data_IF_011446945439
#
_entry.id   IF_011446945439
#
_cell.length_a   1.000
_cell.length_b   1.000
_cell.length_c   1.000
_cell.angle_alpha   90.00
_cell.angle_beta   90.00
_cell.angle_gamma   90.00
#
_symmetry.space_group_name_H-M   'P 1'
#
loop_
_entity.id
_entity.type
_entity.pdbx_description
1 polymer ?
#
# COMPACT_ATOMS: atom_id res chain seq x y z
N UNK A 1 -12.28 5.73 14.10
CA UNK A 1 -12.37 5.82 12.15
C UNK A 1 -10.95 6.02 12.04
N UNK A 2 -10.66 4.93 11.29
CA UNK A 2 -9.47 4.62 10.46
C UNK A 2 -9.08 5.41 9.09
N UNK A 3 -8.38 6.36 9.23
CA UNK A 3 -8.03 6.37 7.80
C UNK A 3 -6.49 6.02 6.79
N UNK A 4 -7.08 5.16 5.56
CA UNK A 4 -6.12 4.72 4.77
C UNK A 4 -5.33 5.79 3.78
N UNK A 5 -4.14 5.75 3.68
CA UNK A 5 -3.80 6.30 2.59
C UNK A 5 -2.90 5.33 1.43
N UNK A 6 -3.86 5.41 0.17
CA UNK A 6 -3.20 4.61 -0.59
C UNK A 6 -2.32 5.14 -1.43
N UNK A 7 -1.37 4.89 -1.77
CA UNK A 7 -0.35 5.68 -3.50
C UNK A 7 -0.67 4.72 -4.13
N UNK A 8 -0.72 5.47 -5.58
CA UNK A 8 -0.45 4.38 -7.01
C UNK A 8 0.53 3.49 -6.95
N UNK A 9 1.13 2.34 -6.52
CA UNK A 9 2.10 2.09 -6.82
C UNK A 9 1.63 1.10 -8.27
N UNK A 10 0.58 0.83 -8.67
CA UNK A 10 -0.27 0.38 -9.88
C UNK A 10 0.77 0.67 -11.03
N UNK A 11 1.60 0.09 -11.31
CA UNK A 11 2.46 0.70 -12.72
C UNK A 11 1.49 0.34 -14.25
N UNK A 12 0.00 0.48 -14.60
CA UNK A 12 -0.38 0.46 -15.31
C UNK A 12 -0.92 1.57 -15.80
N UNK A 13 -0.57 2.61 -15.17
CA UNK A 13 -1.11 4.55 -15.08
C UNK A 13 0.34 5.04 -15.76
N UNK A 14 0.43 5.92 -16.78
CA UNK A 14 1.10 6.97 -17.01
C UNK A 14 1.26 7.58 -15.93
N UNK A 15 2.79 8.05 -15.26
CA UNK A 15 3.40 8.36 -14.72
C UNK A 15 2.65 9.67 -14.02
N UNK A 16 2.03 10.39 -14.83
CA UNK A 16 0.99 11.42 -14.31
C UNK A 16 -0.02 10.90 -13.56
N UNK A 17 -0.14 10.55 -12.55
CA UNK A 17 -1.71 9.71 -12.31
C UNK A 17 -1.45 9.20 -10.63
N UNK A 18 -0.11 9.25 -9.90
CA UNK A 18 -0.02 9.61 -8.92
C UNK A 18 -0.94 9.94 -8.19
N UNK A 19 -1.64 9.24 -7.06
CA UNK A 19 -3.05 9.65 -6.46
C UNK A 19 -2.88 8.85 -4.82
N UNK A 20 -3.55 9.52 -3.77
CA UNK A 20 -3.54 9.29 -2.98
C UNK A 20 -5.40 8.90 -2.40
N UNK A 21 -5.37 7.52 -2.27
CA UNK A 21 -6.85 7.39 -1.33
C UNK A 21 -7.22 7.51 -0.24
N UNK A 22 -8.25 8.74 0.31
CA UNK A 22 -8.12 8.71 1.94
C UNK A 22 -9.45 7.29 2.07
N UNK A 23 -9.29 6.36 2.81
CA UNK A 23 -10.64 5.72 2.88
C UNK A 23 -10.90 5.95 4.04
N UNK A 24 -12.58 5.47 4.47
CA UNK A 24 -13.33 5.50 5.80
C UNK A 24 -14.14 4.33 5.47
N UNK A 25 -15.09 4.23 6.70
CA UNK A 25 -15.79 2.51 6.18
C UNK A 25 -17.02 2.68 7.04
N UNK A 26 -18.05 2.40 6.54
CA UNK A 26 -19.17 1.51 8.26
C UNK A 26 -19.39 0.69 7.83
N UNK A 27 -20.34 -0.42 8.46
CA UNK A 27 -21.22 -1.64 8.56
C UNK A 27 -21.08 -2.26 7.37
N UNK A 28 -21.66 -1.37 5.92
CA UNK A 28 -21.61 -1.99 5.11
C UNK A 28 -20.78 -1.31 3.69
N UNK A 29 -20.57 -0.18 3.86
CA UNK A 29 -19.93 0.26 2.60
C UNK A 29 -18.11 1.05 3.13
N UNK A 30 -17.85 1.17 1.93
CA UNK A 30 -16.32 1.65 1.77
C UNK A 30 -16.33 3.20 1.37
N UNK A 31 -16.03 4.30 1.73
CA UNK A 31 -15.94 5.79 1.18
C UNK A 31 -14.43 6.07 1.09
N UNK A 32 -14.37 6.68 -0.07
CA UNK A 32 -13.35 7.01 -0.16
C UNK A 32 -13.21 8.76 -1.20
N UNK A 33 -11.85 9.12 -1.12
CA UNK A 33 -12.31 10.46 -1.55
C UNK A 33 -10.29 10.21 -2.30
N UNK A 34 -10.07 11.02 -3.07
CA UNK A 34 -9.04 10.88 -3.80
C UNK A 34 -8.33 12.17 -4.18
N UNK A 35 -6.96 12.63 -3.72
CA UNK A 35 -6.38 13.49 -4.26
C UNK A 35 -4.83 13.03 -5.47
N UNK A 36 -5.17 14.09 -6.20
CA UNK A 36 -4.16 13.63 -7.33
C UNK A 36 -2.90 14.60 -6.88
N UNK A 37 -1.79 14.17 -7.40
CA UNK A 37 -0.39 14.79 -7.46
C UNK A 37 -0.12 15.80 -7.75
N UNK A 38 0.02 17.19 -6.21
CA UNK A 38 0.16 18.52 -7.16
C UNK A 38 1.62 18.78 -8.06
N UNK A 39 1.11 18.88 -9.18
CA UNK A 39 1.79 19.32 -10.71
C UNK A 39 2.26 20.68 -10.44
N UNK A 40 3.56 20.68 -9.64
CA UNK A 40 4.33 22.27 -9.55
C UNK A 40 5.77 21.43 -9.88
N UNK A 41 6.12 21.46 -10.67
CA UNK A 41 7.10 21.87 -11.46
C UNK A 41 7.52 21.84 -13.16
N UNK A 42 7.72 23.01 -14.00
CA UNK A 42 8.78 22.61 -15.01
C UNK A 42 9.72 22.03 -15.29
N UNK A 43 10.28 21.09 -15.71
CA UNK A 43 11.43 20.39 -15.27
C UNK A 43 12.90 21.42 -15.91
N UNK A 44 12.96 21.71 -14.56
CA UNK A 44 14.09 22.23 -14.72
C UNK A 44 15.51 21.46 -15.64
N UNK A 45 16.13 21.49 -17.00
CA UNK A 45 16.97 20.52 -17.65
C UNK A 45 18.14 21.34 -16.67
N UNK A 46 19.17 20.17 -16.82
CA UNK A 46 20.40 19.92 -16.05
C UNK A 46 21.67 21.25 -16.51
N UNK A 47 21.54 22.50 -15.71
CA UNK A 47 22.69 23.28 -15.55
C UNK A 47 23.73 23.06 -15.57
N UNK A 48 24.83 23.09 -16.47
CA UNK A 48 26.05 22.69 -15.82
C UNK A 48 26.46 23.96 -15.35
N UNK A 49 27.25 23.11 -13.84
CA UNK A 49 28.45 23.87 -13.35
C UNK A 49 29.32 24.47 -13.77
N UNK A 50 29.25 25.71 -14.35
CA UNK A 50 30.52 26.59 -14.29
C UNK A 50 30.85 27.38 -13.21
N UNK A 51 32.41 27.73 -12.89
CA UNK A 51 32.67 28.52 -12.09
C UNK A 51 32.67 29.89 -12.13
N UNK A 52 32.27 30.72 -10.92
CA UNK A 52 33.50 32.10 -10.29
C UNK A 52 33.60 32.77 -11.66
N UNK A 53 32.69 34.21 -11.52
CA UNK A 53 33.48 35.85 -10.88
C UNK A 53 32.56 36.58 -10.79
N UNK A 54 32.61 37.63 -10.37
CA UNK A 54 32.44 38.69 -10.07
C UNK A 54 31.11 39.54 -10.59
N UNK A 55 30.70 40.35 -9.16
CA UNK A 55 30.79 41.98 -9.24
C UNK A 55 29.36 42.29 -9.05
N UNK A 56 28.94 42.99 -8.20
CA UNK A 56 28.46 44.55 -8.41
C UNK A 56 26.87 45.14 -8.30
N UNK A 57 26.25 45.13 -7.33
CA UNK A 57 25.56 46.47 -7.69
C UNK A 57 24.67 46.31 -9.12
N UNK A 58 23.41 46.30 -8.68
CA UNK A 58 22.56 47.71 -8.01
C UNK A 58 20.90 48.10 -7.69
N UNK A 59 20.80 48.76 -6.52
CA UNK A 59 19.63 48.97 -6.16
C UNK A 59 18.47 50.06 -6.70
N UNK A 60 17.43 49.53 -6.87
CA UNK A 60 16.04 50.78 -7.11
C UNK A 60 15.97 51.05 -8.48
N UNK A 61 15.06 51.43 -8.61
CA UNK A 61 14.04 52.11 -9.50
C UNK A 61 12.18 51.67 -9.61
N UNK A 62 11.57 52.21 -8.45
CA UNK A 62 10.76 53.11 -9.07
C UNK A 62 9.24 51.96 -10.16
N UNK A 63 8.14 51.85 -9.40
CA UNK A 63 6.90 52.95 -9.15
C UNK A 63 6.46 53.99 -10.55
N UNK A 64 5.85 53.31 -10.91
CA UNK A 64 4.29 54.72 -11.17
C UNK A 64 3.47 53.86 -12.42
N UNK A 65 2.06 53.60 -11.69
CA UNK A 65 0.93 53.97 -12.39
C UNK A 65 0.40 52.71 -13.36
N UNK A 66 -0.70 52.71 -13.60
CA UNK A 66 -1.77 53.28 -13.81
C UNK A 66 -3.36 52.11 -13.71
N UNK A 67 -4.15 52.44 -12.87
CA UNK A 67 -5.36 52.10 -12.56
C UNK A 67 -6.17 51.98 -14.26
N UNK A 68 -7.53 51.47 -14.39
CA UNK A 68 -8.72 51.07 -14.75
C UNK A 68 -9.46 50.43 -16.25
N UNK A 69 -10.42 49.84 -16.20
CA UNK A 69 -11.33 50.00 -16.21
C UNK A 69 -12.41 48.67 -16.40
N UNK A 70 -13.15 48.65 -16.01
CA UNK A 70 -14.12 47.29 -15.65
C UNK A 70 -15.90 47.80 -15.93
N UNK A 71 -16.23 47.07 -17.26
CA UNK A 71 -17.62 47.05 -17.17
C UNK A 71 -18.60 45.77 -17.05
N UNK A 72 -19.69 45.47 -16.23
CA UNK A 72 -20.60 44.84 -16.42
C UNK A 72 -21.28 43.80 -16.94
N UNK A 73 -21.48 42.57 -16.48
CA UNK A 73 -22.83 41.73 -16.58
C UNK A 73 -23.39 41.73 -17.72
N UNK A 74 -23.42 40.33 -18.31
CA UNK A 74 -24.47 40.06 -19.63
C UNK A 74 -24.57 38.58 -19.15
N UNK A 75 -25.61 38.26 -19.34
CA UNK A 75 -26.98 37.18 -18.37
C UNK A 75 -26.46 36.29 -20.03
N UNK A 76 -27.08 34.58 -19.59
CA UNK A 76 -26.01 33.62 -19.89
C UNK A 76 -27.17 33.13 -21.63
N UNK A 77 -26.29 33.23 -22.29
CA UNK A 77 -27.10 32.61 -24.19
C UNK A 77 -26.61 31.11 -24.18
N UNK A 78 -27.90 30.11 -24.39
CA UNK A 78 -27.93 28.99 -24.60
C UNK A 78 -27.64 28.96 -25.58
N UNK A 79 -26.54 28.13 -26.17
CA UNK A 79 -26.05 27.34 -27.54
C UNK A 79 -25.88 26.03 -27.50
N UNK A 80 -27.05 25.41 -28.45
CA UNK A 80 -26.90 24.38 -28.61
C UNK A 80 -25.85 24.22 -30.01
N UNK A 81 -24.95 23.48 -29.48
CA UNK A 81 -23.93 23.55 -30.50
C UNK A 81 -23.32 21.79 -30.62
N UNK A 82 -23.15 21.84 -31.76
CA UNK A 82 -22.73 19.99 -32.42
C UNK A 82 -21.59 19.55 -32.06
N UNK A 83 -21.73 17.99 -32.09
CA UNK A 83 -20.28 17.50 -31.95
C UNK A 83 -19.19 17.59 -32.72
N UNK A 84 -18.25 18.28 -32.23
CA UNK A 84 -16.62 18.39 -32.95
C UNK A 84 -16.29 17.31 -32.16
N UNK A 85 -16.05 16.42 -32.92
CA UNK A 85 -15.16 15.16 -32.86
C UNK A 85 -13.69 15.20 -33.47
N UNK A 86 -12.89 15.59 -32.06
CA UNK A 86 -11.38 15.21 -31.99
C UNK A 86 -10.52 16.54 -31.28
N UNK A 87 -10.27 15.72 -29.64
CA UNK A 87 -8.87 15.82 -29.15
C UNK A 87 -9.01 15.06 -27.66
N UNK A 88 -7.86 13.85 -27.78
CA UNK A 88 -7.80 13.07 -26.41
C UNK A 88 -8.49 12.73 -25.71
N UNK A 89 -9.08 11.70 -25.43
CA UNK A 89 -9.79 10.40 -24.19
C UNK A 89 -8.77 10.55 -22.92
N UNK A 90 -9.08 11.29 -22.47
CA UNK A 90 -7.96 11.28 -20.93
C UNK A 90 -8.41 9.88 -20.73
N UNK A 91 -8.00 8.66 -20.53
CA UNK A 91 -8.13 7.58 -20.02
C UNK A 91 -8.81 7.80 -18.58
N UNK A 92 -9.83 7.62 -18.34
CA UNK A 92 -10.30 7.58 -17.18
C UNK A 92 -10.30 6.51 -16.17
N UNK A 93 -9.58 6.63 -15.19
CA UNK A 93 -8.97 5.70 -14.62
C UNK A 93 -10.10 5.32 -13.84
N UNK A 94 -10.35 4.29 -13.46
CA UNK A 94 -11.39 3.79 -12.42
C UNK A 94 -11.42 3.55 -11.24
N UNK A 95 -11.21 4.16 -9.76
CA UNK A 95 -10.46 4.68 -8.63
C UNK A 95 -11.60 3.24 -7.86
N UNK A 96 -12.87 3.31 -8.41
CA UNK A 96 -13.25 1.74 -7.88
C UNK A 96 -13.30 0.48 -8.09
N UNK A 97 -12.24 0.48 -9.49
CA UNK A 97 -11.90 -0.60 -9.88
C UNK A 97 -10.63 -0.97 -9.46
N UNK A 98 -9.92 0.29 -8.91
CA UNK A 98 -8.78 -0.30 -8.53
C UNK A 98 -8.70 -0.66 -6.82
N UNK A 99 -9.46 -0.21 -6.55
CA UNK A 99 -10.00 -0.45 -5.05
C UNK A 99 -10.51 -1.51 -4.75
N UNK A 100 -11.51 -2.07 -5.62
CA UNK A 100 -12.16 -3.60 -5.74
C UNK A 100 -11.01 -4.70 -5.61
N UNK A 101 -9.90 -4.41 -6.74
CA UNK A 101 -9.33 -4.99 -7.29
C UNK A 101 -8.44 -5.13 -5.59
N UNK A 102 -7.41 -4.38 -4.96
CA UNK A 102 -6.33 -4.14 -3.93
C UNK A 102 -7.28 -4.60 -2.91
N UNK A 103 -8.03 -4.38 -2.73
CA UNK A 103 -9.02 -4.76 -1.08
C UNK A 103 -9.36 -6.76 -1.64
N UNK A 104 -9.92 -7.25 -2.79
CA UNK A 104 -10.14 -8.46 -3.24
C UNK A 104 -11.51 -8.38 -3.04
N UNK A 105 -12.34 -7.15 -3.48
CA UNK A 105 -13.73 -7.30 -2.70
C UNK A 105 -14.39 -8.21 -3.64
N UNK A 106 -13.97 -8.47 -4.93
CA UNK A 106 -15.11 -9.82 -5.64
C UNK A 106 -15.01 -10.94 -5.04
N UNK A 107 -13.86 -11.09 -4.12
CA UNK A 107 -13.65 -12.46 -3.53
C UNK A 107 -15.09 -12.84 -2.64
N UNK A 108 -15.34 -13.51 -2.62
CA UNK A 108 -16.95 -14.08 -1.68
C UNK A 108 -16.46 -14.59 -0.05
N UNK A 109 -16.02 -13.40 0.36
CA UNK A 109 -15.73 -13.27 1.32
C UNK A 109 -16.48 -14.49 2.82
N UNK A 110 -17.62 -14.17 2.99
CA UNK A 110 -18.57 -14.82 4.00
C UNK A 110 -18.57 -16.25 3.62
N UNK A 111 -18.92 -16.27 1.88
CA UNK A 111 -19.27 -18.36 1.86
C UNK A 111 -17.53 -18.95 2.23
N UNK A 112 -16.33 -18.21 2.03
CA UNK A 112 -14.87 -18.51 2.03
C UNK A 112 -14.55 -18.86 3.99
N UNK A 113 -15.47 -18.16 4.71
CA UNK A 113 -15.39 -18.13 6.15
C UNK A 113 -16.96 -19.13 6.32
N UNK A 114 -17.88 -19.03 6.00
CA UNK A 114 -18.81 -20.59 6.19
C UNK A 114 -17.71 -21.73 6.09
N UNK A 115 -17.18 -21.76 5.16
CA UNK A 115 -16.10 -23.13 3.99
C UNK A 115 -15.32 -23.18 5.59
N UNK A 116 -14.58 -22.35 5.39
CA UNK A 116 -13.30 -22.66 6.50
C UNK A 116 -14.15 -22.89 8.15
N UNK A 117 -14.66 -22.31 8.45
CA UNK A 117 -15.41 -22.68 9.94
C UNK A 117 -16.26 -24.02 9.51
N UNK A 118 -16.47 -24.68 8.63
CA UNK A 118 -17.01 -26.27 8.55
C UNK A 118 -15.95 -27.06 8.75
N UNK A 119 -14.61 -26.44 7.86
CA UNK A 119 -13.04 -27.79 8.54
C UNK A 119 -12.44 -27.07 8.99
N UNK A 120 -12.56 -26.65 9.96
CA UNK A 120 -11.83 -26.20 11.08
C UNK A 120 -12.62 -25.44 12.41
N UNK A 121 -12.16 -26.11 13.43
CA UNK A 121 -13.01 -25.81 14.49
C UNK A 121 -12.31 -23.97 15.22
N UNK A 122 -10.72 -24.23 15.27
CA UNK A 122 -10.06 -22.75 14.99
C UNK A 122 -10.64 -21.83 14.78
N UNK A 123 -10.16 -22.28 13.08
CA UNK A 123 -10.68 -20.97 12.26
C UNK A 123 -12.22 -20.31 12.74
N UNK A 124 -12.99 -21.18 13.25
CA UNK A 124 -14.78 -20.85 13.42
C UNK A 124 -14.44 -19.90 14.70
N UNK A 125 -13.54 -20.24 15.73
CA UNK A 125 -13.77 -19.51 16.66
C UNK A 125 -12.68 -18.08 16.75
N UNK A 126 -12.10 -17.37 15.65
CA UNK A 126 -11.44 -17.01 14.81
C UNK A 126 -12.28 -15.73 14.34
N UNK A 127 -13.31 -16.66 13.46
CA UNK A 127 -14.50 -16.04 12.40
C UNK A 127 -15.72 -15.06 13.24
N UNK A 128 -15.29 -15.30 14.75
CA UNK A 128 -16.40 -14.77 15.31
C UNK A 128 -15.55 -13.64 15.87
N UNK A 129 -14.62 -13.14 16.11
CA UNK A 129 -13.57 -11.81 16.56
C UNK A 129 -13.34 -11.11 15.68
N UNK A 130 -12.54 -12.15 14.25
CA UNK A 130 -12.52 -10.82 13.21
C UNK A 130 -12.85 -11.39 12.04
N UNK A 131 -13.75 -10.44 11.83
CA UNK A 131 -14.88 -10.41 10.81
C UNK A 131 -14.17 -9.38 9.36
N UNK A 132 -14.30 -9.66 8.08
CA UNK A 132 -14.22 -8.72 7.05
C UNK A 132 -12.40 -8.73 6.35
N UNK A 133 -11.82 -9.34 7.27
CA UNK A 133 -10.33 -9.66 7.09
C UNK A 133 -10.20 -10.22 5.52
N UNK A 134 -9.75 -9.53 4.77
CA UNK A 134 -9.02 -9.31 3.48
C UNK A 134 -7.86 -9.52 3.43
N UNK A 135 -7.16 -10.32 2.75
CA UNK A 135 -5.70 -10.43 2.17
C UNK A 135 -5.93 -9.12 0.62
N UNK A 136 -4.79 -8.45 1.09
CA UNK A 136 -4.64 -7.47 -0.15
C UNK A 136 -3.92 -7.34 -1.52
N UNK A 137 -3.78 -6.80 -2.46
CA UNK A 137 -3.38 -7.35 -3.54
C UNK A 137 -2.64 -6.01 -4.24
N UNK A 138 -1.38 -6.16 -3.02
CA UNK A 138 -0.38 -5.48 -2.99
C UNK A 138 0.45 -5.39 -4.25
N UNK A 139 1.09 -4.05 -4.89
CA UNK A 139 2.34 -3.53 -5.84
C UNK A 139 3.18 -4.88 -5.19
N UNK A 140 3.87 -5.91 -6.19
CA UNK A 140 5.11 -7.02 -5.56
C UNK A 140 6.23 -5.95 -5.73
N UNK A 141 6.41 -4.53 -6.18
CA UNK A 141 7.97 -3.82 -6.00
C UNK A 141 7.55 -3.19 -4.11
N UNK A 142 6.47 -2.68 -4.05
CA UNK A 142 6.08 -2.01 -2.38
C UNK A 142 6.55 -3.14 -1.55
N UNK A 143 5.76 -4.23 -2.11
CA UNK A 143 5.13 -5.54 -0.92
C UNK A 143 6.69 -6.44 -0.89
N UNK A 144 7.59 -6.35 -1.60
CA UNK A 144 8.76 -7.33 -1.65
C UNK A 144 9.58 -6.31 -0.65
N UNK A 145 10.00 -4.85 -0.80
CA UNK A 145 11.17 -4.45 -0.22
C UNK A 145 10.29 -3.74 1.15
N UNK A 146 8.99 -4.08 1.54
CA UNK A 146 8.94 -3.96 3.01
C UNK A 146 8.69 -5.11 3.39
N UNK A 147 8.77 -6.11 2.78
CA UNK A 147 9.28 -7.57 3.61
C UNK A 147 10.37 -8.04 3.94
N UNK A 148 11.60 -7.43 2.65
CA UNK A 148 12.96 -7.13 3.20
C UNK A 148 13.12 -6.55 4.33
N UNK A 149 12.56 -5.38 4.94
CA UNK A 149 12.74 -4.63 5.75
C UNK A 149 11.87 -5.07 7.33
N UNK A 150 10.92 -5.96 6.85
CA UNK A 150 10.13 -7.25 8.18
C UNK A 150 10.97 -8.01 8.76
N UNK A 151 12.29 -8.75 7.69
CA UNK A 151 13.11 -9.81 8.70
C UNK A 151 13.86 -9.78 9.90
N UNK A 152 13.05 -10.41 11.39
CA UNK A 152 13.65 -10.31 12.24
C UNK A 152 13.37 -8.91 12.80
N UNK A 153 12.23 -8.29 13.02
CA UNK A 153 12.02 -6.68 13.13
C UNK A 153 10.42 -6.67 14.01
N UNK A 154 10.23 -5.41 14.39
CA UNK A 154 8.74 -5.59 14.59
C UNK A 154 8.21 -4.23 14.10
N UNK A 155 6.91 -4.12 14.06
CA UNK A 155 5.57 -3.77 13.54
C UNK A 155 6.36 -1.91 13.46
N UNK A 156 5.90 -1.65 14.39
CA UNK A 156 6.83 -0.05 14.49
C UNK A 156 7.70 0.44 14.33
N UNK A 157 8.70 -0.34 13.86
CA UNK A 157 10.04 0.01 13.30
C UNK A 157 9.92 -0.42 11.61
N UNK A 158 9.13 -1.61 11.40
CA UNK A 158 8.77 -1.59 10.19
C UNK A 158 8.59 -0.80 9.29
N UNK A 159 7.51 -0.27 9.49
CA UNK A 159 6.32 0.86 9.42
C UNK A 159 7.56 2.23 9.18
N UNK A 160 8.23 2.79 9.80
CA UNK A 160 8.98 3.44 9.91
C UNK A 160 10.26 3.02 8.87
N UNK A 161 10.87 2.37 8.96
CA UNK A 161 11.41 1.71 7.75
C UNK A 161 10.89 1.62 6.68
N UNK A 162 10.06 1.88 6.24
CA UNK A 162 9.21 2.14 4.84
C UNK A 162 8.84 3.28 4.43
N UNK A 163 8.27 3.61 5.35
CA UNK A 163 8.01 5.70 5.65
C UNK A 163 9.66 6.23 5.00
N UNK A 164 10.68 5.78 5.46
CA UNK A 164 12.05 6.50 5.50
C UNK A 164 12.47 6.18 4.22
N UNK A 165 11.94 4.98 3.54
CA UNK A 165 12.40 4.15 1.95
C UNK A 165 11.45 5.18 1.02
N UNK A 166 10.61 5.95 1.46
CA UNK A 166 9.10 6.25 0.75
C UNK A 166 10.28 7.99 0.86
N UNK A 167 10.48 8.22 1.99
CA UNK A 167 10.73 9.48 2.00
C UNK A 167 12.09 10.23 0.96
N UNK A 168 12.96 8.57 1.59
CA UNK A 168 14.66 9.25 1.08
C UNK A 168 14.32 8.99 -0.85
N UNK A 169 13.56 8.27 -1.10
CA UNK A 169 13.65 7.29 -2.53
C UNK A 169 12.14 7.74 -3.16
N UNK A 170 11.28 8.06 -2.87
CA UNK A 170 10.11 8.33 -3.50
C UNK A 170 9.76 9.29 -4.31
N UNK A 171 9.12 9.26 -4.95
CA UNK A 171 8.09 10.89 -5.56
C UNK A 171 7.57 11.46 -4.72
N UNK A 172 7.48 12.63 -4.07
CA UNK A 172 6.40 13.49 -3.61
C UNK A 172 5.02 13.53 -4.24
N UNK A 173 4.30 12.71 -3.63
CA UNK A 173 3.06 13.09 -4.18
C UNK A 173 1.92 14.31 -4.48
N UNK A 174 1.84 14.85 -2.84
CA UNK A 174 1.04 15.70 -2.17
C UNK A 174 1.24 15.52 -0.33
N UNK A 175 0.84 17.15 -0.06
CA UNK A 175 0.40 17.33 1.03
C UNK A 175 -0.93 16.99 1.79
N UNK A 176 -0.81 16.71 2.46
CA UNK A 176 -2.35 16.64 2.86
C UNK A 176 -2.56 17.01 5.20
N UNK A 177 -3.20 17.61 5.16
CA UNK A 177 -3.27 18.22 6.63
C UNK A 177 -2.07 18.16 7.39
N UNK A 178 -0.85 19.12 6.95
CA UNK A 178 0.54 19.25 6.80
C UNK A 178 1.38 17.61 7.18
N UNK A 179 0.99 16.81 6.45
CA UNK A 179 1.47 15.30 6.24
C UNK A 179 1.93 15.46 4.48
N UNK A 180 3.52 15.47 4.30
CA UNK A 180 3.89 15.40 2.62
C UNK A 180 3.50 13.59 2.51
N UNK A 181 2.60 13.39 1.37
CA UNK A 181 3.08 11.77 1.12
C UNK A 181 3.82 11.86 0.06
N UNK A 182 5.01 10.58 -0.14
CA UNK A 182 5.82 10.45 -0.77
C UNK A 182 4.92 8.75 -1.58
N UNK A 183 5.18 8.24 -2.96
CA UNK A 183 5.26 7.51 -3.49
C UNK A 183 6.14 6.17 -2.64
N UNK A 184 6.18 5.10 -3.13
CA UNK A 184 7.07 4.05 -3.15
C UNK A 184 8.39 4.39 -4.14
N UNK A 185 9.18 3.75 -3.62
CA UNK A 185 10.75 4.67 -4.33
C UNK A 185 10.35 3.17 -6.14
N UNK A 186 10.65 3.44 -7.18
CA UNK A 186 10.87 3.24 -8.37
C UNK A 186 12.16 2.16 -8.22
N UNK A 187 12.04 0.83 -8.68
CA UNK A 187 13.62 -0.20 -8.40
C UNK A 187 14.75 0.33 -8.47
N UNK A 188 14.71 1.48 -10.23
CA UNK A 188 16.31 1.87 -10.24
C UNK A 188 16.34 2.92 -9.88
N UNK A 189 15.87 3.79 -8.71
CA UNK A 189 16.02 4.66 -7.24
C UNK A 189 16.38 4.11 -6.67
N UNK A 190 16.55 3.11 -6.02
CA UNK A 190 17.44 1.84 -4.92
C UNK A 190 18.98 1.25 -5.65
N UNK A 191 19.20 1.89 -6.81
CA UNK A 191 20.24 0.84 -7.00
C UNK A 191 21.30 1.65 -7.22
N UNK A 192 21.55 2.93 -7.18
CA UNK A 192 22.63 3.49 -6.66
C UNK A 192 23.71 3.48 -6.28
N UNK A 193 24.83 3.15 -6.24
CA UNK A 193 26.03 2.35 -4.79
C UNK A 193 25.92 3.31 -4.04
N UNK A 194 25.64 4.56 -3.81
CA UNK A 194 25.08 5.56 -2.23
C UNK A 194 24.41 4.85 -1.53
N UNK A 195 23.34 4.48 -1.61
CA UNK A 195 21.59 3.79 -1.17
C UNK A 195 21.95 3.12 -0.27
N UNK A 196 23.21 2.05 -0.36
CA UNK A 196 23.46 1.23 0.72
C UNK A 196 24.34 1.96 2.28
N UNK A 197 24.85 2.95 1.58
CA UNK A 197 25.60 3.47 2.83
C UNK A 197 24.22 4.72 3.53
N UNK A 198 23.56 5.49 2.71
CA UNK A 198 22.63 6.24 3.29
C UNK A 198 21.26 5.44 3.80
N UNK A 199 21.28 4.25 3.77
CA UNK A 199 19.99 3.48 3.97
C UNK A 199 20.49 3.21 5.99
N UNK A 200 21.78 2.39 5.75
CA UNK A 200 22.86 2.28 7.15
C UNK A 200 22.74 3.43 8.19
N UNK A 201 23.31 4.92 7.53
CA UNK A 201 22.86 5.82 8.73
C UNK A 201 21.28 5.95 8.80
N UNK A 202 20.52 5.98 7.80
CA UNK A 202 19.23 6.26 8.16
C UNK A 202 18.31 4.80 9.13
N UNK A 203 19.26 3.58 9.22
CA UNK A 203 18.88 2.74 10.57
C UNK A 203 18.53 1.51 10.45
N UNK A 204 18.98 0.90 9.15
CA UNK A 204 18.08 -0.22 8.21
C UNK A 204 18.79 -1.44 8.93
N UNK A 205 20.44 -1.08 9.16
CA UNK A 205 20.92 -1.72 9.61
C UNK A 205 21.57 -2.95 8.52
N UNK A 206 21.71 -4.66 8.34
CA UNK A 206 22.18 -5.37 7.82
C UNK A 206 21.11 -5.04 6.25
N UNK A 207 19.76 -4.38 6.50
CA UNK A 207 18.68 -4.68 5.59
C UNK A 207 19.45 -3.78 4.56
N UNK A 208 19.74 -2.75 4.76
CA UNK A 208 20.05 -2.20 3.60
C UNK A 208 20.87 -2.77 2.63
N UNK A 209 21.97 -3.11 2.53
CA UNK A 209 22.48 -4.07 1.59
C UNK A 209 21.84 -4.92 0.66
N UNK A 210 20.62 -5.88 1.60
CA UNK A 210 19.95 -6.12 0.84
C UNK A 210 18.49 -5.74 -0.03
N UNK A 211 18.18 -4.47 0.44
CA UNK A 211 17.46 -3.42 -0.73
C UNK A 211 18.19 -3.12 -1.58
N UNK A 212 19.54 -2.74 -1.50
CA UNK A 212 20.49 -2.72 -2.65
C UNK A 212 20.93 -3.17 -3.77
N UNK A 213 21.20 -4.63 -3.10
CA UNK A 213 21.58 -5.87 -4.13
C UNK A 213 20.39 -6.39 -4.92
N UNK A 214 19.02 -6.44 -4.06
CA UNK A 214 17.70 -6.90 -4.30
C UNK A 214 17.52 -6.00 -5.65
N UNK A 215 17.61 -4.49 -5.61
CA UNK A 215 17.18 -3.76 -6.66
C UNK A 215 17.82 -4.11 -7.78
N UNK A 216 19.65 -3.91 -7.53
CA UNK A 216 20.39 -4.00 -8.54
C UNK A 216 20.33 -5.47 -9.66
N UNK A 217 19.69 -6.92 -8.88
CA UNK A 217 19.50 -8.04 -9.00
C UNK A 217 18.06 -7.73 -9.97
N UNK A 218 16.81 -7.04 -10.01
CA UNK A 218 15.70 -7.11 -10.09
C UNK A 218 16.26 -6.51 -11.51
N UNK A 219 16.42 -5.16 -11.46
CA UNK A 219 17.57 -4.44 -13.17
C UNK A 219 17.56 -5.75 -13.71
N UNK A 220 18.45 -6.45 -13.29
CA UNK A 220 19.47 -7.41 -14.51
C UNK A 220 18.27 -7.92 -15.03
N UNK A 221 17.58 -8.72 -14.29
CA UNK A 221 16.77 -9.50 -14.68
C UNK A 221 15.27 -8.99 -15.74
N UNK A 222 15.33 -8.28 -15.72
CA UNK A 222 13.97 -7.15 -16.68
C UNK A 222 13.67 -5.80 -15.97
N UNK A 223 13.61 -6.00 -14.85
CA UNK A 223 13.36 -4.91 -13.87
C UNK A 223 11.45 -5.10 -13.25
N UNK A 224 10.70 -4.15 -13.73
CA UNK A 224 9.37 -4.29 -13.31
C UNK A 224 8.58 -5.36 -14.09
N UNK A 225 9.06 -5.57 -15.21
CA UNK A 225 8.71 -6.79 -15.86
C UNK A 225 9.11 -7.98 -16.19
N UNK A 226 10.05 -8.36 -14.93
CA UNK A 226 10.25 -9.02 -14.23
C UNK A 226 9.32 -10.11 -13.08
N UNK A 227 8.86 -8.93 -12.11
CA UNK A 227 8.02 -9.07 -11.26
C UNK A 227 7.04 -8.75 -11.84
N UNK A 228 6.23 -8.44 -12.93
CA UNK A 228 5.10 -9.04 -13.25
C UNK A 228 4.85 -10.20 -13.61
N UNK A 229 6.33 -11.05 -14.66
CA UNK A 229 6.23 -12.21 -15.09
C UNK A 229 6.04 -13.38 -13.84
N UNK A 230 6.70 -13.04 -12.76
CA UNK A 230 6.63 -13.36 -11.38
C UNK A 230 4.88 -14.13 -10.93
N UNK A 231 3.93 -12.77 -11.13
CA UNK A 231 2.55 -13.16 -11.25
C UNK A 231 1.78 -14.33 -11.62
N UNK A 232 2.80 -14.35 -12.95
CA UNK A 232 1.99 -15.25 -14.11
C UNK A 232 2.57 -17.07 -13.54
N UNK A 233 3.78 -17.04 -12.87
CA UNK A 233 4.20 -18.35 -12.68
C UNK A 233 3.62 -19.44 -11.66
N UNK A 234 4.20 -20.78 -11.74
CA UNK A 234 3.56 -21.38 -10.96
C UNK A 234 3.98 -21.09 -9.38
N UNK A 235 3.08 -20.99 -8.31
CA UNK A 235 3.77 -20.70 -6.97
C UNK A 235 5.30 -21.33 -6.70
N UNK A 236 5.58 -22.33 -6.36
CA UNK A 236 6.79 -22.91 -6.19
C UNK A 236 8.00 -22.14 -7.19
N UNK A 237 7.48 -21.96 -8.86
CA UNK A 237 8.78 -21.48 -9.87
C UNK A 237 8.75 -19.91 -9.24
N UNK A 238 7.75 -18.99 -8.69
CA UNK A 238 7.70 -18.05 -8.42
C UNK A 238 8.68 -17.77 -6.74
N UNK A 239 8.49 -18.58 -6.06
CA UNK A 239 8.89 -18.53 -4.29
C UNK A 239 10.37 -18.94 -5.05
N UNK A 240 10.90 -19.61 -5.89
CA UNK A 240 12.30 -20.00 -5.96
C UNK A 240 13.32 -18.72 -6.67
N UNK A 241 12.72 -18.10 -7.42
CA UNK A 241 13.04 -16.81 -8.51
C UNK A 241 13.48 -15.68 -7.13
N UNK A 242 11.79 -15.41 -6.23
CA UNK A 242 12.41 -14.63 -5.36
C UNK A 242 13.44 -14.74 -4.22
N UNK A 243 13.39 -16.24 -4.15
CA UNK A 243 14.86 -16.64 -3.04
C UNK A 243 16.05 -16.24 -3.27
N UNK A 244 16.17 -16.33 -5.01
CA UNK A 244 17.47 -15.70 -5.52
C UNK A 244 18.21 -14.63 -4.95
N UNK A 245 16.72 -13.69 -4.66
CA UNK A 245 17.19 -12.18 -4.17
C UNK A 245 18.04 -12.26 -2.45
N UNK A 246 18.69 -11.28 -2.52
CA UNK A 246 19.22 -10.99 -0.94
C UNK A 246 18.32 -10.33 0.21
N UNK A 247 18.59 -11.28 1.19
CA UNK A 247 17.59 -11.32 2.22
C UNK A 247 16.16 -11.61 1.83
N UNK A 248 15.84 -12.71 0.83
CA UNK A 248 14.46 -13.29 1.04
C UNK A 248 14.80 -14.51 1.54
N UNK A 249 14.34 -15.00 2.40
CA UNK A 249 14.27 -16.90 2.40
C UNK A 249 12.77 -17.14 2.23
N UNK A 250 12.35 -18.24 2.65
CA UNK A 250 11.19 -19.05 2.65
C UNK A 250 9.91 -18.12 3.43
N UNK A 251 10.19 -17.40 4.22
CA UNK A 251 9.05 -16.97 4.62
C UNK A 251 8.89 -15.66 4.05
N UNK A 252 9.59 -14.88 3.98
CA UNK A 252 9.37 -13.59 2.57
C UNK A 252 9.05 -14.00 1.60
N UNK A 253 9.68 -14.80 0.87
CA UNK A 253 9.09 -15.71 -0.36
C UNK A 253 7.54 -15.92 -0.43
N UNK A 254 6.98 -16.60 0.92
CA UNK A 254 5.44 -16.61 1.07
C UNK A 254 4.93 -15.34 0.98
N UNK A 255 5.26 -14.83 2.09
CA UNK A 255 4.75 -13.64 2.59
C UNK A 255 4.85 -12.78 0.73
N UNK A 256 5.70 -12.44 0.01
CA UNK A 256 5.29 -11.88 -1.44
C UNK A 256 4.39 -12.91 -2.01
N UNK A 257 4.53 -13.58 -2.41
CA UNK A 257 3.34 -14.47 -3.00
C UNK A 257 2.16 -14.44 -2.52
N UNK A 258 2.05 -14.41 -1.52
CA UNK A 258 0.79 -14.11 -1.00
C UNK A 258 -0.50 -13.26 -1.16
N UNK A 259 0.32 -12.04 -1.12
CA UNK A 259 0.08 -10.71 -0.70
C UNK A 259 0.02 -9.31 -1.87
N UNK A 260 1.22 -9.95 -3.06
CA UNK A 260 1.32 -9.32 -4.15
C UNK A 260 1.75 -10.15 -5.42
N UNK A 261 1.71 -11.69 -5.76
CA UNK A 261 1.96 -12.37 -6.65
C UNK A 261 0.76 -13.27 -6.94
N UNK A 262 -0.42 -13.37 -5.87
CA UNK A 262 -1.60 -13.82 -6.06
C UNK A 262 -2.02 -14.98 -6.06
N UNK A 263 -0.74 -15.73 -5.51
CA UNK A 263 -0.78 -17.05 -4.94
C UNK A 263 -1.48 -17.17 -3.38
N UNK A 264 -2.65 -16.96 -3.47
CA UNK A 264 -3.85 -17.15 -2.48
C UNK A 264 -3.49 -18.65 -1.26
N UNK A 265 -2.61 -19.19 -1.76
CA UNK A 265 -2.46 -20.64 -1.28
C UNK A 265 -1.10 -20.48 -0.08
N UNK A 266 0.05 -19.89 -0.51
CA UNK A 266 0.78 -19.85 -0.10
C UNK A 266 1.14 -19.71 1.89
N UNK A 267 1.69 -20.05 2.25
CA UNK A 267 1.96 -20.65 3.68
C UNK A 267 3.23 -19.49 4.19
N UNK A 268 2.79 -18.48 4.61
CA UNK A 268 3.91 -17.54 5.53
C UNK A 268 4.45 -18.23 6.61
N UNK A 269 5.37 -19.17 6.85
CA UNK A 269 5.90 -19.90 8.11
C UNK A 269 6.86 -19.52 9.18
N UNK A 270 6.55 -18.63 10.04
CA UNK A 270 7.07 -18.17 11.03
C UNK A 270 7.26 -18.51 12.84
N UNK A 271 8.10 -18.25 13.96
CA UNK A 271 8.39 -18.79 14.58
C UNK A 271 6.49 -18.96 15.22
N UNK A 272 5.82 -17.83 15.34
CA UNK A 272 4.54 -18.23 16.12
C UNK A 272 3.90 -18.60 15.07
N UNK A 273 3.99 -19.08 13.93
CA UNK A 273 3.10 -19.84 12.90
C UNK A 273 3.39 -21.46 13.38
N UNK A 274 4.91 -21.26 13.86
CA UNK A 274 5.23 -23.20 14.19
C UNK A 274 4.89 -23.27 15.80
N UNK A 275 4.48 -22.36 16.51
CA UNK A 275 4.10 -22.66 17.58
C UNK A 275 2.70 -22.81 17.52
N UNK A 276 1.67 -22.21 16.72
CA UNK A 276 0.33 -22.75 16.40
C UNK A 276 -0.34 -23.94 15.92
N UNK A 277 0.69 -24.32 14.79
CA UNK A 277 1.01 -25.34 14.11
C UNK A 277 1.03 -26.35 14.94
N UNK A 278 2.11 -26.28 15.42
CA UNK A 278 2.62 -28.05 16.61
C UNK A 278 1.40 -28.22 18.09
N UNK A 279 0.74 -26.30 18.63
CA UNK A 279 0.32 -26.77 19.46
C UNK A 279 -1.11 -27.19 19.05
N UNK A 280 -1.45 -27.05 17.68
CA UNK A 280 -2.86 -27.02 17.25
C UNK A 280 -3.46 -28.04 16.24
N UNK A 281 -2.21 -28.29 15.76
CA UNK A 281 -2.70 -29.33 14.18
C UNK A 281 -1.23 -30.00 14.07
N UNK A 282 0.07 -29.57 14.62
CA UNK A 282 0.85 -31.18 14.20
C UNK A 282 1.50 -31.56 15.64
N UNK A 283 0.94 -32.08 16.69
CA UNK A 283 1.56 -31.88 17.64
C UNK A 283 2.97 -32.76 18.15
N UNK A 284 3.28 -33.86 16.88
CA UNK A 284 4.08 -34.51 16.56
C UNK A 284 5.60 -33.35 16.43
N UNK A 285 5.51 -32.13 15.93
CA UNK A 285 6.32 -30.96 15.25
C UNK A 285 7.19 -30.52 16.96
N UNK A 286 6.17 -31.12 18.30
CA UNK A 286 6.39 -30.22 19.35
C UNK A 286 7.89 -30.71 19.71
N UNK A 287 8.70 -31.68 18.99
CA UNK A 287 9.64 -32.52 19.59
C UNK A 287 10.70 -31.55 18.31
N UNK A 288 10.79 -31.21 17.67
CA UNK A 288 11.48 -30.48 16.42
C UNK A 288 11.73 -29.19 17.42
N UNK A 289 13.57 -28.88 17.58
CA UNK A 289 13.68 -27.72 18.29
C UNK A 289 14.22 -26.32 17.49
N UNK A 290 13.80 -26.54 16.00
CA UNK A 290 14.08 -25.72 15.12
C UNK A 290 12.73 -25.72 13.65
N UNK A 291 12.71 -24.61 13.14
CA UNK A 291 11.81 -24.65 12.33
C UNK A 291 13.15 -24.89 10.81
N UNK A 292 12.90 -26.75 10.60
CA UNK A 292 13.63 -27.06 9.41
C UNK A 292 12.48 -26.66 8.08
N UNK A 293 13.32 -26.92 6.73
CA UNK A 293 12.69 -26.90 5.19
C UNK A 293 12.00 -27.62 5.16
N UNK A 294 11.90 -29.29 6.04
CA UNK A 294 10.95 -30.18 6.17
C UNK A 294 9.82 -29.80 6.91
N UNK A 295 9.72 -29.37 8.40
CA UNK A 295 9.17 -28.89 9.14
C UNK A 295 8.35 -27.86 8.43
N UNK A 296 8.87 -26.76 7.83
CA UNK A 296 8.17 -25.52 6.96
C UNK A 296 6.82 -26.05 5.75
N UNK A 297 7.74 -26.84 5.15
CA UNK A 297 6.70 -27.83 4.06
C UNK A 297 5.94 -28.43 4.69
N UNK A 298 5.84 -29.38 5.60
CA UNK A 298 4.90 -29.83 6.19
C UNK A 298 3.60 -29.14 6.32
N UNK A 299 3.97 -28.08 7.51
CA UNK A 299 2.64 -27.24 7.84
C UNK A 299 1.98 -26.35 6.75
N UNK A 300 3.08 -26.01 5.33
CA UNK A 300 2.50 -25.47 4.62
C UNK A 300 1.40 -26.45 3.82
N UNK A 301 2.06 -27.54 3.95
CA UNK A 301 1.38 -28.74 3.27
C UNK A 301 0.06 -28.96 4.10
N UNK A 302 0.38 -29.35 5.08
CA UNK A 302 -1.50 -29.41 5.87
C UNK A 302 -2.27 -27.90 6.02
N UNK A 303 -1.55 -26.95 5.73
CA UNK A 303 -2.71 -25.82 5.61
C UNK A 303 -3.16 -25.97 4.33
N UNK A 304 -2.35 -25.81 3.10
CA UNK A 304 -3.09 -26.11 1.82
C UNK A 304 -4.07 -27.13 1.74
N UNK A 305 -3.85 -28.49 2.16
CA UNK A 305 -4.96 -29.70 1.86
C UNK A 305 -6.23 -29.57 2.93
N UNK A 306 -6.12 -28.48 4.50
CA UNK A 306 -6.97 -28.19 4.68
C UNK A 306 -7.89 -27.05 3.96
N UNK A 307 -7.26 -25.73 3.87
CA UNK A 307 -7.90 -24.50 3.12
C UNK A 307 -8.07 -24.73 1.88
N UNK A 308 -7.50 -25.68 0.96
CA UNK A 308 -7.26 -25.63 -0.49
C UNK A 308 -6.71 -24.23 -1.01
N UNK A 309 -7.56 -23.34 -2.26
CA UNK A 309 -6.74 -22.37 -2.98
C UNK A 309 -7.08 -21.35 -2.04
N UNK A 310 -7.08 -21.49 -1.48
CA UNK A 310 -7.64 -19.44 -0.49
C UNK A 310 -6.61 -20.30 1.23
N UNK A 311 -5.79 -20.86 1.41
CA UNK A 311 -5.21 -20.98 2.43
C UNK A 311 -4.57 -20.02 3.25
N UNK A 312 -3.51 -19.61 2.58
CA UNK A 312 -2.63 -18.35 3.10
C UNK A 312 -3.82 -17.54 3.67
N UNK A 313 -5.12 -16.99 3.27
CA UNK A 313 -5.94 -16.53 3.32
C UNK A 313 -6.22 -17.18 4.86
N UNK A 314 -7.05 -17.87 5.04
CA UNK A 314 -7.86 -18.92 6.25
C UNK A 314 -6.90 -18.89 7.10
N UNK A 315 -5.02 -19.09 6.67
CA UNK A 315 -3.91 -19.46 7.74
C UNK A 315 -3.98 -18.01 8.28
N UNK A 316 -3.83 -17.22 7.40
CA UNK A 316 -3.66 -15.62 8.53
C UNK A 316 -4.80 -15.08 9.09
N UNK A 317 -5.94 -15.53 9.23
CA UNK A 317 -6.89 -15.86 10.44
C UNK A 317 -6.57 -16.07 11.42
N UNK A 318 -6.38 -17.17 11.65
CA UNK A 318 -5.91 -18.19 12.64
C UNK A 318 -4.79 -17.74 13.56
N UNK A 319 -3.73 -17.06 12.45
CA UNK A 319 -2.64 -16.71 12.94
C UNK A 319 -2.65 -15.33 14.00
N UNK A 320 -3.93 -14.30 12.87
CA UNK A 320 -3.94 -13.24 13.86
C UNK A 320 -5.06 -13.22 15.17
N UNK A 321 -5.56 -14.52 15.15
CA UNK A 321 -6.53 -14.89 16.25
C UNK A 321 -5.37 -15.48 17.85
N UNK A 322 -4.04 -16.19 17.48
CA UNK A 322 -3.56 -16.70 18.14
C UNK A 322 -2.27 -15.95 18.55
N UNK A 323 -1.49 -14.55 17.20
CA UNK A 323 -1.25 -13.68 18.39
C UNK A 323 -1.38 -12.30 17.48
N UNK A 324 -1.17 -11.21 18.78
CA UNK A 324 -1.56 -10.03 18.37
C UNK A 324 -1.10 -9.25 17.39
N UNK A 325 0.34 -10.21 17.05
CA UNK A 325 1.28 -8.81 16.48
C UNK A 325 1.42 -9.37 15.03
N UNK A 326 0.40 -9.96 14.41
CA UNK A 326 0.19 -10.87 12.84
C UNK A 326 -0.81 -9.62 12.20
N UNK A 327 -1.98 -9.05 12.84
CA UNK A 327 -2.89 -8.70 12.49
C UNK A 327 -2.04 -7.49 11.89
N UNK A 328 -1.07 -6.52 11.81
CA UNK A 328 -0.73 -5.38 11.08
C UNK A 328 0.25 -5.82 10.31
N UNK A 329 0.62 -6.97 9.73
CA UNK A 329 1.69 -7.04 8.36
C UNK A 329 0.54 -7.17 7.55
N UNK A 330 -0.92 -7.36 7.33
CA UNK A 330 -1.54 -7.37 6.52
C UNK A 330 -2.05 -6.12 5.68
N UNK A 331 -1.58 -4.86 6.87
CA UNK A 331 -2.96 -4.29 6.24
C UNK A 331 -1.82 -2.60 5.54
N UNK A 332 -0.47 -2.82 5.30
CA UNK A 332 -0.11 -1.72 4.41
C UNK A 332 0.85 -0.69 4.59
N UNK A 333 0.46 0.02 3.76
CA UNK A 333 0.74 1.56 4.69
C UNK A 333 -0.08 2.59 5.19
N UNK A 334 -0.41 1.88 6.56
CA UNK A 334 -1.73 2.45 7.42
C UNK A 334 -1.01 3.85 8.24
N UNK A 335 -1.25 4.94 8.37
CA UNK A 335 -1.37 6.09 9.25
C UNK A 335 -2.70 6.04 10.10
N UNK A 336 -2.65 5.41 11.09
CA UNK A 336 -3.93 5.84 12.27
C UNK A 336 -3.96 7.25 12.65
N UNK A 337 -5.03 7.83 12.41
CA UNK A 337 -5.37 8.74 13.44
C UNK A 337 -6.73 8.02 14.14
N UNK A 338 -5.81 8.04 15.13
CA UNK A 338 -6.80 7.97 16.56
C UNK A 338 -8.08 9.44 16.78
N UNK A 339 -9.16 8.99 16.54
CA UNK A 339 -10.10 9.49 17.12
C UNK A 339 -11.05 9.12 18.32
N UNK A 340 -10.35 9.56 19.33
CA UNK A 340 -11.25 9.18 20.92
C UNK A 340 -12.69 9.67 21.13
N UNK A 341 -13.93 8.98 21.42
CA UNK A 341 -15.55 8.64 21.59
C UNK A 341 -16.44 8.62 20.55
N UNK A 342 -17.05 8.24 20.85
CA UNK A 342 -18.18 7.26 19.86
C UNK A 342 -19.07 8.54 19.20
N UNK A 343 -19.85 9.17 20.17
CA UNK A 343 -20.85 10.40 20.18
C UNK A 343 -19.92 11.67 19.09
N UNK A 344 -18.74 11.58 19.09
CA UNK A 344 -18.23 12.76 18.36
C UNK A 344 -17.63 12.07 17.24
N UNK A 345 -17.86 10.84 16.75
CA UNK A 345 -17.56 9.94 15.62
C UNK A 345 -18.52 10.87 14.08
N UNK A 346 -19.81 10.89 14.53
CA UNK A 346 -21.00 11.09 13.56
C UNK A 346 -20.58 13.06 13.26
N UNK A 347 -20.43 13.68 14.35
CA UNK A 347 -20.44 14.99 14.03
C UNK A 347 -19.05 15.58 13.62
N UNK A 348 -17.94 14.58 13.75
CA UNK A 348 -16.97 14.82 12.91
C UNK A 348 -16.66 14.25 11.58
N UNK A 349 -17.76 13.19 11.63
CA UNK A 349 -18.02 12.93 10.16
C UNK A 349 -19.10 14.04 9.59
N UNK A 350 -20.06 14.75 10.05
CA UNK A 350 -20.05 16.07 9.34
C UNK A 350 -19.39 16.87 9.19
N UNK A 351 -18.29 16.79 9.91
CA UNK A 351 -17.63 18.50 9.89
C UNK A 351 -16.07 18.16 9.42
N UNK A 352 -16.08 16.77 8.85
CA UNK A 352 -15.13 16.70 8.39
C UNK A 352 -15.39 16.21 6.44
N UNK A 353 -16.77 16.03 6.56
CA UNK A 353 -17.41 15.89 5.55
C UNK A 353 -17.88 17.35 5.13
N UNK A 354 -17.61 17.93 6.04
CA UNK A 354 -18.52 19.54 5.64
C UNK A 354 -17.58 20.42 6.88
N UNK A 355 -16.48 20.65 5.86
CA UNK A 355 -15.74 22.20 6.30
C UNK A 355 -15.65 22.75 4.83
N UNK A 356 -16.56 23.47 4.97
CA UNK A 356 -17.70 24.47 4.41
C UNK A 356 -16.50 25.70 4.15
N UNK A 357 -15.15 25.50 5.30
CA UNK A 357 -14.10 26.38 5.46
C UNK A 357 -13.17 25.88 4.27
N UNK A 358 -13.27 25.09 4.05
CA UNK A 358 -12.15 24.40 2.60
C UNK A 358 -12.47 24.76 1.18
N UNK A 359 -14.28 25.46 1.02
CA UNK A 359 -14.48 25.14 -0.06
C UNK A 359 -14.04 27.08 -1.16
N UNK A 360 -13.67 27.23 0.17
CA UNK A 360 -12.69 29.15 0.16
C UNK A 360 -11.63 29.29 -0.65
N UNK A 361 -10.84 28.25 0.17
CA UNK A 361 -9.11 28.25 -0.46
C UNK A 361 -8.68 27.52 -1.71
N UNK A 362 -9.49 26.22 -2.32
CA UNK A 362 -9.11 25.64 -3.40
C UNK A 362 -10.41 25.72 -3.95
N UNK A 363 -10.99 26.28 -4.73
CA UNK A 363 -12.20 26.59 -5.88
C UNK A 363 -12.54 25.57 -6.70
N UNK A 364 -12.26 24.64 -5.86
CA UNK A 364 -13.13 22.84 -6.92
C UNK A 364 -13.86 22.21 -5.64
N UNK A 365 -14.66 21.39 -6.07
CA UNK A 365 -15.62 20.49 -4.86
C UNK A 365 -15.09 19.45 -4.99
N UNK A 366 -14.57 18.53 -3.83
CA UNK A 366 -14.47 17.84 -2.99
C UNK A 366 -15.21 16.81 -3.22
N UNK A 367 -14.90 15.18 -4.27
CA UNK A 367 -15.65 14.23 -4.20
C UNK A 367 -15.41 13.69 -3.56
N UNK A 368 -16.76 12.54 -2.93
CA UNK A 368 -16.61 11.44 -2.14
C UNK A 368 -17.68 10.46 -2.58
N UNK A 369 -16.98 9.44 -2.39
CA UNK A 369 -17.51 8.34 -3.28
C UNK A 369 -17.75 7.34 -2.48
N UNK A 370 -18.94 6.02 -2.61
CA UNK A 370 -19.25 5.14 -2.00
C UNK A 370 -19.34 3.44 -2.74
N UNK A 371 -19.01 2.56 -2.41
CA UNK A 371 -18.78 1.07 -2.81
C UNK A 371 -19.22 0.39 -1.83
N UNK A 372 -20.16 -0.44 -2.57
CA UNK A 372 -20.50 -1.75 -1.60
C UNK A 372 -19.33 -2.45 -1.30
N UNK A 373 -18.83 -3.24 0.04
CA UNK A 373 -17.64 -3.89 0.41
C UNK A 373 -18.11 -5.32 1.00
N UNK A 374 -19.81 -5.22 0.94
CA UNK A 374 -20.23 -6.90 1.76
C UNK A 374 -19.95 -7.09 2.67
N UNK A 375 -19.54 -7.99 3.76
CA UNK A 375 -19.09 -7.96 4.80
C UNK A 375 -17.84 -7.64 4.66
N UNK A 376 -18.06 -6.02 5.99
CA UNK A 376 -17.18 -5.15 6.24
C UNK A 376 -15.74 -5.38 6.06
N UNK A 377 -15.31 -4.91 4.96
CA UNK A 377 -13.37 -4.65 4.76
C UNK A 377 -13.60 -4.41 6.34
N UNK A 378 -12.78 -4.90 7.24
CA UNK A 378 -12.48 -4.25 8.64
C UNK A 378 -11.09 -4.06 8.40
N UNK A 379 -10.99 -2.80 7.87
CA UNK A 379 -9.50 -1.79 8.11
C UNK A 379 -9.35 -1.39 9.65
N UNK A 380 -9.20 -2.95 10.20
CA UNK A 380 -8.83 -3.13 11.48
C UNK A 380 -8.37 -1.54 12.23
N UNK A 381 -9.42 -1.17 12.90
CA UNK A 381 -9.21 -0.23 14.28
C UNK A 381 -9.20 -1.09 15.77
N UNK A 382 -8.09 -1.05 16.45
CA UNK A 382 -8.19 -1.65 17.15
C UNK A 382 -8.93 -0.65 18.13
N UNK A 383 -9.66 -1.02 19.00
CA UNK A 383 -9.85 -0.31 20.20
C UNK A 383 -9.40 -1.57 21.19
N UNK A 384 -9.26 -1.40 22.14
CA UNK A 384 -8.68 -2.31 22.91
C UNK A 384 -7.18 -3.04 22.83
#
# INVERSE_FOLDING_TARGET
MASLVLTDSFKKLPDKTTRIWILSQDDTHLLYKVILRETTDPVASPKQRRKGNARKHLVSKLLENEEKDYPSEKKPHTVQGKCDSNSNLNEYVDDEELLKKYLRLDEPLQDLYELWSKKDLHFKQAAVKFQGLRILAQDPTENLFSFICSSNNNISRISSMVEKLCTLYGTKIATVDNVTYFDFPHVSALTDPSVEQSLREAGFGYRAKFIHKSACQIIKEGGVTWLQKLQTLPYEEAKTELMKLPGIGSKVADCICLMSLGHLDAIPVDTHIYQVASQRYLPHLKNYKSVTNKVYNEIGEHFRDLYEKYAGWAHTLVVAYTSVVVLLLLIGRFKFMELTHAEDKYEALTKMLATEREVAELGKPVQVYQMDAGMACSIVSHDN
#
